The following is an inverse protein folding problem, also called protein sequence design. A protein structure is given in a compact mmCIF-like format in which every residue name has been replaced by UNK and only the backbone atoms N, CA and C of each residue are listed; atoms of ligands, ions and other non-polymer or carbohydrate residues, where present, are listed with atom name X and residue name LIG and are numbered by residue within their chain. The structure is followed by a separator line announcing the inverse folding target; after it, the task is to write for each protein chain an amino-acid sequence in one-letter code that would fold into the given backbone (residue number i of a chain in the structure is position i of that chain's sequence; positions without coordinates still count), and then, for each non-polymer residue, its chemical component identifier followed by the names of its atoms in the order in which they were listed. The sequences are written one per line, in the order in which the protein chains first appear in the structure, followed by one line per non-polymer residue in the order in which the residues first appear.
data_IF_383280521569
#
_entry.id   IF_383280521569
#
_cell.length_a   1.000
_cell.length_b   1.000
_cell.length_c   1.000
_cell.angle_alpha   90.00
_cell.angle_beta   90.00
_cell.angle_gamma   90.00
#
_symmetry.space_group_name_H-M   'P 1'
#
loop_
_entity.id
_entity.type
_entity.pdbx_description
1 polymer ?
#
# COMPACT_ATOMS: atom_id res chain seq x y z
N UNK A 1 9.00 -4.78 -18.14
CA UNK A 1 9.10 -5.80 -17.21
C UNK A 1 8.11 -6.65 -16.70
N UNK A 2 7.96 -8.12 -16.63
CA UNK A 2 6.84 -8.87 -16.65
C UNK A 2 7.13 -9.32 -15.21
N UNK A 3 6.11 -9.10 -14.43
CA UNK A 3 5.94 -9.18 -13.21
C UNK A 3 4.08 -9.80 -13.37
N UNK A 4 3.72 -10.67 -12.06
CA UNK A 4 2.53 -10.88 -11.76
C UNK A 4 1.64 -10.11 -12.21
N UNK A 5 1.62 -8.87 -11.50
CA UNK A 5 0.68 -7.52 -11.76
C UNK A 5 0.66 -6.89 -13.12
N UNK A 6 1.61 -7.00 -14.05
CA UNK A 6 1.46 -6.97 -14.90
C UNK A 6 0.91 -7.82 -15.90
N UNK A 7 0.96 -9.00 -15.71
CA UNK A 7 0.19 -10.16 -16.55
C UNK A 7 -1.20 -10.25 -15.94
N UNK A 8 -1.50 -9.56 -14.85
CA UNK A 8 -2.81 -9.22 -14.54
C UNK A 8 -3.33 -7.84 -15.37
N UNK A 9 -2.77 -6.65 -15.51
CA UNK A 9 -3.03 -6.10 -16.19
C UNK A 9 -2.98 -6.06 -17.47
N UNK A 10 -2.37 -6.84 -18.29
CA UNK A 10 -2.40 -7.09 -19.55
C UNK A 10 -3.40 -8.69 -19.89
N UNK A 11 -4.18 -8.71 -19.10
CA UNK A 11 -5.17 -10.11 -19.09
C UNK A 11 -4.57 -11.17 -19.65
N UNK A 12 -3.45 -11.39 -19.00
CA UNK A 12 -2.60 -12.81 -19.71
C UNK A 12 -2.82 -13.90 -18.57
N UNK A 13 -4.00 -13.11 -16.99
CA UNK A 13 -3.74 -14.09 -15.71
C UNK A 13 -5.33 -13.55 -15.45
N UNK A 14 -5.96 -14.19 -15.39
CA UNK A 14 -7.59 -14.12 -14.77
C UNK A 14 -6.97 -13.11 -13.18
N UNK A 15 -7.96 -12.32 -13.08
CA UNK A 15 -8.27 -11.20 -11.84
C UNK A 15 -9.60 -11.17 -11.31
N UNK A 16 -9.70 -10.81 -9.63
CA UNK A 16 -11.16 -10.61 -9.51
C UNK A 16 -11.20 -9.07 -9.77
N UNK A 17 -11.21 -8.33 -10.50
CA UNK A 17 -11.17 -6.53 -11.11
C UNK A 17 -12.25 -5.78 -10.70
N UNK A 18 -11.89 -5.15 -9.14
CA UNK A 18 -13.19 -4.40 -8.50
C UNK A 18 -13.14 -3.01 -9.67
N UNK A 19 -11.90 -2.20 -10.11
CA UNK A 19 -12.24 -1.02 -10.31
C UNK A 19 -11.10 -0.83 -11.58
N UNK A 20 -10.72 -0.31 -12.69
CA UNK A 20 -10.08 -0.04 -14.27
C UNK A 20 -10.52 1.07 -14.36
N UNK A 21 -8.94 1.97 -14.92
CA UNK A 21 -8.92 3.50 -15.65
C UNK A 21 -7.52 2.78 -16.47
N UNK A 22 -7.18 4.05 -17.20
CA UNK A 22 -6.21 3.91 -18.49
C UNK A 22 -5.16 4.09 -17.05
N UNK A 23 -4.96 4.59 -15.71
CA UNK A 23 -3.61 4.65 -14.80
C UNK A 23 -4.13 3.42 -13.85
N UNK A 24 -5.20 3.53 -13.33
CA UNK A 24 -4.59 2.28 -12.21
C UNK A 24 -5.74 1.26 -12.43
N UNK A 25 -5.68 0.01 -11.66
CA UNK A 25 -6.72 -0.99 -11.53
C UNK A 25 -6.54 -1.82 -10.01
N UNK A 26 -8.00 -2.05 -9.66
CA UNK A 26 -7.95 -2.81 -8.54
C UNK A 26 -8.82 -3.90 -8.40
N UNK A 27 -8.34 -5.06 -7.44
CA UNK A 27 -8.70 -6.09 -8.17
C UNK A 27 -8.28 -7.24 -6.47
N UNK A 28 -9.16 -8.26 -5.98
CA UNK A 28 -9.32 -9.15 -4.75
C UNK A 28 -7.36 -9.91 -4.87
N UNK A 29 -6.95 -9.90 -3.83
CA UNK A 29 -5.73 -10.49 -3.67
C UNK A 29 -6.58 -11.52 -3.29
N UNK A 30 -5.56 -12.63 -3.87
CA UNK A 30 -6.00 -14.02 -3.67
C UNK A 30 -5.70 -14.93 -2.56
N UNK A 31 -5.21 -14.45 -1.41
CA UNK A 31 -4.68 -14.75 -0.65
C UNK A 31 -5.42 -14.19 0.50
N UNK A 32 -6.71 -13.02 0.76
CA UNK A 32 -7.72 -12.66 1.47
C UNK A 32 -6.87 -12.42 2.90
N UNK A 33 -6.44 -11.88 3.19
CA UNK A 33 -5.64 -11.49 4.76
C UNK A 33 -7.06 -11.89 5.79
N UNK A 34 -8.18 -10.98 4.72
CA UNK A 34 -9.29 -10.72 5.63
C UNK A 34 -10.27 -10.98 4.27
N UNK A 35 -11.89 -11.09 4.21
CA UNK A 35 -12.68 -10.95 3.48
C UNK A 35 -12.85 -9.23 2.55
N UNK A 36 -12.68 -8.89 1.73
CA UNK A 36 -12.57 -8.07 0.85
C UNK A 36 -11.07 -7.30 0.50
N UNK A 37 -9.80 -7.92 1.35
CA UNK A 37 -8.67 -7.49 0.74
C UNK A 37 -8.27 -7.28 -0.60
N UNK A 38 -7.83 -6.14 -0.58
CA UNK A 38 -8.15 -5.86 -2.32
C UNK A 38 -6.66 -5.17 -2.01
N UNK A 39 -6.14 -4.72 -3.65
CA UNK A 39 -4.84 -4.45 -4.46
C UNK A 39 -5.05 -3.29 -5.00
N UNK A 40 -4.68 -2.29 -4.95
CA UNK A 40 -4.73 -1.10 -6.06
C UNK A 40 -2.87 -1.14 -6.42
N UNK A 41 -3.33 -1.37 -7.81
CA UNK A 41 -1.81 -1.25 -8.28
C UNK A 41 -1.81 0.22 -9.54
N UNK A 42 -0.80 0.98 -9.91
CA UNK A 42 -0.84 1.81 -11.48
C UNK A 42 -0.43 0.26 -12.83
N UNK A 43 -0.78 0.72 -13.56
CA UNK A 43 -1.35 -0.06 -14.48
C UNK A 43 0.24 -0.06 -15.31
N UNK A 44 0.85 1.24 -15.24
CA UNK A 44 2.31 0.95 -15.85
C UNK A 44 3.43 0.80 -14.83
N UNK A 45 4.19 -0.23 -15.22
CA UNK A 45 5.00 -0.60 -13.87
C UNK A 45 6.13 0.39 -13.51
N UNK A 46 5.85 0.68 -12.14
CA UNK A 46 7.08 1.33 -11.32
C UNK A 46 7.34 0.71 -10.31
N UNK A 47 8.37 0.17 -9.94
CA UNK A 47 8.77 -0.58 -8.77
C UNK A 47 8.50 0.02 -7.41
N UNK A 48 8.16 1.22 -7.07
CA UNK A 48 7.83 1.55 -5.58
C UNK A 48 7.78 2.80 -5.51
N UNK A 49 7.44 3.73 -4.55
CA UNK A 49 7.16 4.91 -4.23
C UNK A 49 8.44 5.84 -5.09
N UNK A 50 9.72 5.57 -4.68
CA UNK A 50 10.95 6.28 -5.42
C UNK A 50 10.42 6.34 -6.90
N UNK A 51 10.08 5.78 -7.14
CA UNK A 51 9.49 5.38 -9.02
C UNK A 51 8.77 6.38 -10.03
N UNK A 52 7.78 6.17 -8.80
CA UNK A 52 6.19 6.22 -9.19
C UNK A 52 5.94 8.02 -9.12
N UNK A 53 5.35 8.38 -10.53
CA UNK A 53 5.28 10.11 -10.36
C UNK A 53 4.01 10.58 -9.69
N UNK A 54 4.57 11.32 -9.27
CA UNK A 54 3.64 11.94 -8.02
C UNK A 54 2.36 11.94 -8.13
N UNK A 55 1.90 12.01 -9.30
CA UNK A 55 0.43 12.59 -10.26
C UNK A 55 -0.43 11.15 -10.04
N UNK A 56 0.61 10.51 -10.45
CA UNK A 56 -0.15 9.17 -10.30
C UNK A 56 -0.02 8.52 -9.07
N UNK A 57 0.97 8.69 -7.83
CA UNK A 57 0.73 8.43 -6.78
C UNK A 57 -0.54 9.15 -5.94
N UNK A 58 -0.46 10.19 -6.04
CA UNK A 58 -1.90 11.28 -5.79
C UNK A 58 -3.06 10.28 -6.29
N UNK A 59 -3.49 10.51 -7.64
CA UNK A 59 -4.70 9.50 -8.41
C UNK A 59 -4.57 8.41 -7.44
N UNK A 60 -3.58 7.47 -7.89
CA UNK A 60 -3.96 6.30 -6.91
C UNK A 60 -4.79 5.78 -5.52
N UNK A 61 -3.90 7.13 -4.90
CA UNK A 61 -4.58 7.41 -3.32
C UNK A 61 -6.26 7.95 -3.60
N UNK A 62 -6.38 8.81 -4.33
CA UNK A 62 -7.78 8.75 -4.65
C UNK A 62 -8.68 7.67 -5.14
N UNK A 63 -8.07 7.05 -5.72
CA UNK A 63 -8.96 5.78 -6.20
C UNK A 63 -9.05 4.72 -4.64
N UNK A 64 -7.79 4.54 -3.99
CA UNK A 64 -7.97 3.50 -2.67
C UNK A 64 -8.53 4.41 -1.61
N UNK A 65 -8.74 5.45 -1.47
CA UNK A 65 -9.59 6.59 -0.70
C UNK A 65 -11.26 5.94 -0.97
N UNK A 66 -11.86 5.77 -2.47
CA UNK A 66 -13.19 5.57 -2.70
C UNK A 66 -13.06 4.02 -2.80
N UNK A 67 -12.52 3.35 -2.76
CA UNK A 67 -12.39 1.63 -2.53
C UNK A 67 -12.64 1.47 -0.90
N UNK A 68 -12.08 2.16 0.10
CA UNK A 68 -11.59 2.05 0.97
C UNK A 68 -13.57 2.35 1.80
N UNK A 69 -14.14 3.42 1.16
CA UNK A 69 -15.04 3.45 1.65
C UNK A 69 -16.28 2.65 0.88
N UNK A 70 -15.86 1.73 0.04
CA UNK A 70 -17.20 1.10 -0.32
C UNK A 70 -16.86 -0.28 0.25
N UNK A 71 -15.09 -0.71 0.27
CA UNK A 71 -15.48 -2.01 1.30
C UNK A 71 -15.74 -1.77 2.80
N UNK A 72 -15.61 -0.73 3.46
CA UNK A 72 -16.17 -0.79 4.82
C UNK A 72 -17.84 -1.35 4.69
N UNK A 73 -18.10 -0.28 3.64
CA UNK A 73 -20.03 -0.15 3.97
C UNK A 73 -20.24 -1.98 3.39
N UNK A 74 -19.63 -2.33 2.19
CA UNK A 74 -20.03 -3.86 1.79
C UNK A 74 -20.19 -4.63 2.61
N UNK A 75 -18.89 -4.33 3.82
CA UNK A 75 -18.33 -5.88 4.53
C UNK A 75 -18.79 -5.35 6.20
N UNK A 76 -19.03 -4.06 6.00
CA UNK A 76 -19.21 -3.81 7.77
C UNK A 76 -18.20 -4.08 8.10
N UNK A 77 -16.97 -3.92 7.91
CA UNK A 77 -15.93 -4.04 8.60
C UNK A 77 -15.79 -2.02 10.10
N UNK A 78 -15.25 -2.80 10.82
CA UNK A 78 -14.80 -2.20 12.03
C UNK A 78 -13.61 -1.39 11.86
N UNK A 79 -13.04 -1.66 10.93
CA UNK A 79 -11.86 -0.70 10.52
C UNK A 79 -10.91 -1.01 9.29
N UNK A 80 -9.91 -0.21 8.53
CA UNK A 80 -9.12 -0.90 7.90
C UNK A 80 -7.78 -0.40 7.96
N UNK A 81 -6.80 -1.61 7.27
CA UNK A 81 -5.27 -1.20 7.16
C UNK A 81 -5.17 -0.66 5.74
N UNK A 82 -4.37 0.62 5.52
CA UNK A 82 -3.52 0.50 4.25
C UNK A 82 -1.90 0.16 4.22
N UNK A 83 -1.41 -0.88 3.58
CA UNK A 83 -0.25 -1.26 3.56
C UNK A 83 0.31 -1.39 2.11
N UNK A 84 1.51 -0.07 2.17
CA UNK A 84 2.60 -0.28 1.28
C UNK A 84 3.88 -0.19 1.36
N UNK A 85 4.09 -1.61 0.83
CA UNK A 85 5.74 -1.87 1.04
C UNK A 85 6.84 -1.23 0.41
N UNK A 86 7.89 -0.24 0.81
CA UNK A 86 8.62 0.23 -0.31
C UNK A 86 9.92 -0.23 -0.11
N UNK A 87 10.61 -1.60 -0.76
CA UNK A 87 11.54 -2.06 -0.69
C UNK A 87 11.55 -3.48 -0.50
N UNK A 88 12.63 -4.26 -0.13
CA UNK A 88 12.95 -5.44 0.31
C UNK A 88 12.76 -5.75 1.98
N UNK A 89 13.24 -4.65 1.99
CA UNK A 89 13.89 -4.93 3.92
C UNK A 89 12.47 -4.61 4.69
N UNK A 90 11.52 -3.85 3.85
CA UNK A 90 10.05 -3.24 4.36
C UNK A 90 9.11 -4.22 3.66
N UNK A 91 9.37 -5.19 3.17
CA UNK A 91 8.32 -6.47 2.50
C UNK A 91 7.97 -6.79 1.96
N UNK A 92 8.58 -5.64 0.81
CA UNK A 92 7.77 -5.93 -0.84
C UNK A 92 8.38 -6.77 -1.10
N UNK A 93 7.49 -7.77 -1.92
CA UNK A 93 7.99 -8.98 -2.66
C UNK A 93 7.45 -8.87 -4.20
N UNK A 94 6.15 -8.08 -4.64
CA UNK A 94 6.21 -7.81 -5.83
C UNK A 94 6.64 -6.37 -6.09
N UNK A 95 7.76 -6.44 -7.30
CA UNK A 95 8.49 -4.78 -7.51
C UNK A 95 7.25 -3.92 -8.65
N UNK A 96 6.01 -3.99 -8.56
CA UNK A 96 5.33 -3.25 -8.86
C UNK A 96 4.27 -2.60 -7.82
N UNK A 97 4.09 -1.20 -8.25
CA UNK A 97 3.57 -0.21 -6.93
C UNK A 97 2.27 -0.54 -6.38
N UNK A 98 2.19 -0.97 -5.23
CA UNK A 98 0.95 -1.17 -5.07
C UNK A 98 0.62 -1.12 -3.10
N UNK A 99 -0.78 -0.98 -2.92
CA UNK A 99 -1.26 -0.74 -1.91
C UNK A 99 -2.33 -1.56 -1.55
N UNK A 100 -1.98 -2.32 -0.60
CA UNK A 100 -3.06 -3.19 0.04
C UNK A 100 -4.44 -2.50 0.89
N UNK A 101 -5.49 -3.05 0.55
CA UNK A 101 -6.55 -2.49 1.45
C UNK A 101 -7.44 -3.67 2.02
N UNK A 102 -6.97 -3.38 3.60
CA UNK A 102 -7.56 -4.69 4.20
C UNK A 102 -8.68 -4.44 5.26
N UNK A 103 -9.61 -4.74 4.98
CA UNK A 103 -10.81 -4.80 5.76
C UNK A 103 -10.17 -5.25 7.19
N UNK A 104 -11.15 -4.38 8.59
CA UNK A 104 -10.59 -5.27 9.74
C UNK A 104 -11.48 -5.77 10.46
N UNK A 105 -11.94 -6.74 10.94
CA UNK A 105 -13.25 -7.06 11.49
C UNK A 105 -12.62 -7.57 13.10
N UNK A 106 -11.46 -7.90 13.25
CA UNK A 106 -10.79 -8.19 15.15
C UNK A 106 -9.35 -8.08 14.77
N UNK A 107 -9.07 -7.78 16.07
CA UNK A 107 -7.69 -7.74 16.29
C UNK A 107 -6.71 -8.56 15.90
N UNK A 108 -7.03 -9.85 15.42
CA UNK A 108 -5.98 -11.20 15.88
C UNK A 108 -6.26 -11.53 14.18
N UNK A 109 -6.50 -10.87 13.41
CA UNK A 109 -6.47 -11.16 11.91
C UNK A 109 -4.95 -10.77 11.52
N UNK A 110 -4.35 -9.99 11.47
CA UNK A 110 -2.90 -9.24 11.26
C UNK A 110 -2.33 -9.09 12.71
N UNK A 111 -0.76 -9.53 12.41
CA UNK A 111 0.01 -9.32 13.46
C UNK A 111 0.66 -8.20 13.19
N UNK A 112 0.89 -7.06 13.44
CA UNK A 112 2.24 -5.90 13.09
C UNK A 112 3.23 -5.87 14.62
N UNK A 113 4.62 -6.47 14.31
CA UNK A 113 5.34 -5.67 15.22
C UNK A 113 6.21 -4.75 14.91
N UNK A 114 6.38 -3.91 15.89
CA UNK A 114 7.38 -2.89 15.78
C UNK A 114 8.07 -2.64 16.80
N UNK A 115 9.18 -2.55 17.01
CA UNK A 115 10.30 -2.10 18.37
C UNK A 115 9.67 -1.04 18.77
N UNK A 116 9.70 -0.90 19.67
CA UNK A 116 9.98 0.33 20.65
C UNK A 116 11.66 0.81 21.36
N UNK A 117 11.89 1.74 20.61
CA UNK A 117 13.31 2.26 21.03
C UNK A 117 13.54 3.35 22.05
N UNK A 118 12.24 3.94 22.24
CA UNK A 118 11.93 5.14 22.91
C UNK A 118 13.13 5.08 24.71
N UNK A 119 13.52 4.07 25.08
CA UNK A 119 14.29 4.07 26.14
C UNK A 119 15.78 3.87 25.89
N UNK A 120 15.96 4.07 25.03
CA UNK A 120 17.44 4.19 24.17
C UNK A 120 17.70 5.69 23.88
N UNK A 121 16.76 6.06 23.70
CA UNK A 121 16.80 7.67 23.01
C UNK A 121 16.46 8.71 23.81
N UNK A 122 17.31 9.73 24.17
CA UNK A 122 17.21 10.58 24.42
C UNK A 122 16.78 12.34 23.93
N UNK A 123 16.70 13.34 24.32
CA UNK A 123 15.78 14.50 24.38
C UNK A 123 16.98 14.83 23.15
N UNK A 124 18.33 14.67 23.07
CA UNK A 124 19.08 15.07 22.21
C UNK A 124 18.76 14.37 20.62
N UNK A 125 18.97 12.96 21.22
CA UNK A 125 18.97 11.88 19.95
C UNK A 125 17.74 12.58 18.82
N UNK A 126 16.45 12.72 19.70
CA UNK A 126 15.34 13.18 18.32
C UNK A 126 15.37 14.34 17.77
N UNK A 127 16.21 15.70 18.65
CA UNK A 127 16.91 16.75 17.92
C UNK A 127 17.32 16.86 17.05
N UNK A 128 18.56 15.65 17.06
CA UNK A 128 19.33 15.29 15.74
C UNK A 128 18.48 14.49 14.93
N UNK A 129 17.87 13.72 14.77
CA UNK A 129 16.78 12.85 14.35
C UNK A 129 15.89 14.04 13.48
N UNK A 130 15.04 14.88 13.96
CA UNK A 130 14.67 15.65 13.05
C UNK A 130 15.22 16.95 12.71
N UNK A 131 16.73 17.50 12.86
CA UNK A 131 17.76 18.17 11.96
C UNK A 131 18.04 17.58 10.99
N UNK A 132 18.15 16.13 10.93
CA UNK A 132 18.93 15.42 10.27
C UNK A 132 17.71 14.95 8.69
N UNK A 133 16.71 15.25 9.36
CA UNK A 133 14.90 15.36 8.27
C UNK A 133 15.05 16.89 7.79
N UNK A 134 14.94 17.57 8.15
CA UNK A 134 15.35 19.08 8.02
C UNK A 134 16.02 19.48 7.10
N UNK A 135 17.57 18.95 7.64
CA UNK A 135 18.34 19.41 6.27
C UNK A 135 18.47 18.70 4.90
N UNK A 136 17.65 17.56 4.89
CA UNK A 136 17.44 17.19 3.45
C UNK A 136 15.70 17.20 3.00
N UNK A 137 15.05 17.96 3.71
CA UNK A 137 13.45 18.53 3.41
C UNK A 137 14.18 19.36 2.10
N UNK A 138 14.11 19.05 1.16
CA UNK A 138 14.01 20.27 -0.30
C UNK A 138 12.19 20.64 -0.47
N UNK A 139 11.93 21.76 -0.61
CA UNK A 139 10.94 22.53 -1.15
C UNK A 139 10.35 22.59 -2.29
#
# INVERSE_FOLDING_TARGET
MHNIFSKIVNKQIPSYIIYEDDLVMAFLDISQATRGHTLVITKKVYSNIQDVPQDIFVYLFKIVYQISHTLIKAFKASGLNLINNNGEVAGQTVFHYHVHIIPRFSKEEICFQLLDNSSYLKEHDYKMILQKILDYNSN
#
